data_IF_413469211499
#
_entry.id   IF_413469211499
#
_cell.length_a   1.000
_cell.length_b   1.000
_cell.length_c   1.000
_cell.angle_alpha   90.00
_cell.angle_beta   90.00
_cell.angle_gamma   90.00
#
_symmetry.space_group_name_H-M   'P 1'
#
loop_
_entity.id
_entity.type
_entity.pdbx_description
1 polymer ?
#
# COMPACT_ATOMS: atom_id res chain seq x y z
N UNK A 1 44.82 49.68 1.64
CA UNK A 1 44.60 48.05 1.92
C UNK A 1 42.98 48.11 1.09
N UNK A 2 42.66 47.01 0.00
CA UNK A 2 41.45 47.00 -0.44
C UNK A 2 40.50 46.60 0.10
N UNK A 3 39.25 46.97 0.13
CA UNK A 3 37.91 46.50 0.73
C UNK A 3 37.35 45.17 0.07
N UNK A 4 37.28 45.23 -1.47
CA UNK A 4 37.07 44.98 -2.19
C UNK A 4 37.35 42.82 -1.94
N UNK A 5 38.75 43.18 -1.35
CA UNK A 5 39.00 41.56 -1.54
C UNK A 5 38.29 40.88 -0.23
N UNK A 6 38.13 41.78 0.92
CA UNK A 6 37.26 41.54 2.12
C UNK A 6 36.24 40.89 1.87
N UNK A 7 35.31 41.55 1.04
CA UNK A 7 33.76 41.40 0.96
C UNK A 7 33.56 40.39 -0.09
N UNK A 8 34.57 39.81 -1.38
CA UNK A 8 34.46 39.02 -1.91
C UNK A 8 34.74 37.56 -0.94
N UNK A 9 35.67 37.67 -0.22
CA UNK A 9 36.21 36.56 1.20
C UNK A 9 34.78 35.96 1.76
N UNK A 10 34.01 37.43 1.69
CA UNK A 10 32.91 37.16 2.98
C UNK A 10 31.69 36.40 1.98
N UNK A 11 31.37 36.93 0.92
CA UNK A 11 30.59 36.12 0.09
C UNK A 11 30.84 34.83 -0.58
N UNK A 12 32.11 34.54 -0.59
CA UNK A 12 32.36 32.77 -0.80
C UNK A 12 32.14 32.03 0.27
N UNK A 13 32.42 32.59 1.62
CA UNK A 13 31.99 31.63 2.81
C UNK A 13 30.85 31.56 3.10
N UNK A 14 30.01 32.75 2.81
CA UNK A 14 28.29 33.00 2.90
C UNK A 14 27.72 31.54 1.74
N UNK A 15 28.32 31.61 0.60
CA UNK A 15 27.92 30.66 -0.51
C UNK A 15 28.31 29.05 0.18
N UNK A 16 29.20 29.00 0.40
CA UNK A 16 29.58 28.07 1.28
C UNK A 16 29.41 26.96 2.74
N UNK A 17 28.60 28.32 3.25
CA UNK A 17 27.58 27.89 4.23
C UNK A 17 26.00 27.82 3.94
N UNK A 18 25.81 28.78 2.89
CA UNK A 18 24.36 28.25 2.43
C UNK A 18 24.27 26.77 1.75
N UNK A 19 25.29 26.40 0.63
CA UNK A 19 25.26 25.45 0.46
C UNK A 19 25.59 23.68 1.46
N UNK A 20 26.76 23.83 2.35
CA UNK A 20 26.38 23.15 3.54
C UNK A 20 25.48 23.00 4.35
N UNK A 21 24.71 23.80 4.23
CA UNK A 21 22.67 24.11 5.02
C UNK A 21 22.27 23.52 4.27
N UNK A 22 22.31 23.61 2.48
CA UNK A 22 21.35 22.66 1.74
C UNK A 22 21.65 21.07 1.80
N UNK A 23 22.87 20.90 1.80
CA UNK A 23 23.33 19.19 1.84
C UNK A 23 22.74 18.73 3.52
N UNK A 24 22.96 19.29 4.21
CA UNK A 24 22.42 18.83 5.76
C UNK A 24 20.99 18.48 5.99
N UNK A 25 20.30 19.19 4.86
CA UNK A 25 19.18 19.52 5.42
C UNK A 25 18.30 18.00 3.74
N UNK A 26 19.08 18.00 2.85
CA UNK A 26 18.92 16.95 1.73
C UNK A 26 19.03 15.36 2.59
N UNK A 27 19.58 15.14 3.47
CA UNK A 27 19.76 13.88 3.99
C UNK A 27 18.71 13.08 5.14
N UNK A 28 17.93 13.64 5.43
CA UNK A 28 16.66 13.72 6.18
C UNK A 28 15.41 13.15 5.55
N UNK A 29 15.52 13.14 4.07
CA UNK A 29 14.09 12.63 3.96
C UNK A 29 13.64 11.05 3.23
N UNK A 30 14.97 10.26 3.43
CA UNK A 30 15.02 8.92 3.18
C UNK A 30 14.23 7.91 3.80
N UNK A 31 13.83 7.99 4.84
CA UNK A 31 13.16 6.10 5.37
C UNK A 31 11.90 6.31 4.87
N UNK A 32 10.97 7.28 5.24
CA UNK A 32 9.88 7.10 4.85
C UNK A 32 9.54 7.16 3.60
N UNK A 33 9.80 7.99 2.73
CA UNK A 33 9.21 8.05 1.30
C UNK A 33 9.44 6.95 0.26
N UNK A 34 11.05 5.85 0.71
CA UNK A 34 11.18 4.98 0.31
C UNK A 34 10.47 3.48 0.56
N UNK A 35 10.14 3.99 2.26
CA UNK A 35 9.07 2.29 2.47
C UNK A 35 7.68 2.64 2.11
N UNK A 36 7.06 3.70 1.63
CA UNK A 36 5.74 4.15 1.10
C UNK A 36 5.97 3.51 -0.45
N UNK A 37 7.08 4.11 -1.13
CA UNK A 37 7.35 3.56 -2.68
C UNK A 37 7.28 2.26 -2.66
N UNK A 38 8.04 1.21 -1.76
CA UNK A 38 8.05 -0.01 -1.54
C UNK A 38 6.56 -0.90 -1.45
N UNK A 39 5.90 0.15 -0.52
CA UNK A 39 4.08 -0.45 -0.17
C UNK A 39 3.86 -0.79 -1.63
N UNK A 40 3.72 0.74 -2.46
CA UNK A 40 3.34 0.42 -3.96
C UNK A 40 3.73 -0.24 -4.75
N UNK A 41 5.62 -1.04 -4.52
CA UNK A 41 5.60 -1.87 -5.63
C UNK A 41 4.81 -3.26 -5.51
N UNK A 42 4.83 -3.43 -3.83
CA UNK A 42 4.06 -4.84 -3.12
C UNK A 42 2.42 -4.33 -3.66
N UNK A 43 1.86 -3.58 -4.06
CA UNK A 43 0.62 -3.78 -3.94
C UNK A 43 0.18 -3.47 -5.89
N UNK A 44 1.04 -3.36 -6.26
CA UNK A 44 0.94 -3.67 -7.79
C UNK A 44 1.52 -4.49 -7.87
N UNK A 45 2.29 -5.36 -7.55
CA UNK A 45 2.95 -6.97 -8.04
C UNK A 45 1.45 -7.74 -7.37
N UNK A 46 1.04 -7.37 -6.12
CA UNK A 46 -0.45 -8.43 -6.00
C UNK A 46 -1.51 -7.80 -6.92
N UNK A 47 -2.20 -6.52 -7.01
CA UNK A 47 -2.61 -6.82 -8.15
C UNK A 47 -2.90 -7.00 -9.08
N UNK A 48 -1.71 -7.09 -9.99
CA UNK A 48 -1.39 -7.62 -11.59
C UNK A 48 -1.12 -9.20 -11.34
N UNK A 49 -0.64 -9.83 -10.45
CA UNK A 49 -0.65 -11.26 -9.95
C UNK A 49 -1.97 -11.73 -9.52
N UNK A 50 -2.68 -11.22 -8.96
CA UNK A 50 -4.38 -11.65 -8.84
C UNK A 50 -5.55 -10.97 -8.99
N UNK A 51 -5.27 -9.95 -10.02
CA UNK A 51 -6.64 -8.94 -9.81
C UNK A 51 -7.07 -8.32 -11.62
N UNK A 52 -5.52 -7.71 -11.88
CA UNK A 52 -5.10 -7.44 -13.30
C UNK A 52 -5.85 -8.90 -14.93
N UNK A 53 -6.62 -8.98 -14.61
CA UNK A 53 -7.05 -10.23 -15.75
C UNK A 53 -7.53 -8.90 -17.23
N UNK A 54 -7.16 -9.71 -18.25
CA UNK A 54 -8.10 -8.92 -19.30
C UNK A 54 -9.02 -8.80 -19.29
N UNK A 55 -10.31 -8.96 -19.05
CA UNK A 55 -12.25 -8.31 -18.17
C UNK A 55 -11.84 -7.42 -17.19
N UNK A 56 -10.79 -7.17 -16.45
CA UNK A 56 -10.61 -5.67 -15.82
C UNK A 56 -9.75 -4.59 -16.16
N UNK A 57 -10.63 -3.50 -16.67
CA UNK A 57 -9.89 -1.87 -17.00
C UNK A 57 -9.63 -1.70 -16.16
N UNK A 58 -10.40 -1.66 -14.75
CA UNK A 58 -10.54 -0.58 -13.56
C UNK A 58 -10.48 -1.46 -12.39
N UNK A 59 -9.34 -1.12 -11.51
CA UNK A 59 -8.97 -1.15 -10.17
C UNK A 59 -10.02 -0.22 -8.87
N UNK A 60 -10.94 -0.55 -8.53
CA UNK A 60 -11.65 0.58 -7.17
C UNK A 60 -10.87 0.00 -6.06
N UNK A 61 -10.27 1.09 -4.77
CA UNK A 61 -9.42 0.61 -3.98
C UNK A 61 -10.45 1.60 -2.86
N UNK A 62 -10.63 1.29 -1.64
CA UNK A 62 -10.64 1.96 -0.49
C UNK A 62 -9.78 2.92 -0.47
N UNK A 63 -9.84 4.40 -0.26
CA UNK A 63 -8.77 5.48 -0.02
C UNK A 63 -7.52 4.93 1.30
N UNK A 64 -8.08 4.26 1.72
CA UNK A 64 -7.45 3.99 2.55
C UNK A 64 -7.00 2.43 3.36
N UNK A 65 -6.02 2.24 3.81
CA UNK A 65 -5.15 0.98 4.39
C UNK A 65 -6.55 0.45 5.47
N UNK A 66 -6.88 -0.93 5.27
CA UNK A 66 -7.65 -1.38 6.34
C UNK A 66 -7.73 -2.83 6.57
N UNK A 67 -7.99 -3.39 7.56
CA UNK A 67 -7.90 -4.84 8.29
C UNK A 67 -9.43 -4.97 7.50
N UNK A 68 -9.81 -5.97 6.70
CA UNK A 68 -10.90 -6.91 6.51
C UNK A 68 -11.20 -8.02 7.50
N UNK A 69 -12.73 -8.28 7.85
CA UNK A 69 -13.17 -9.17 8.84
C UNK A 69 -13.51 -8.87 9.94
N UNK A 70 -13.99 -9.76 11.28
CA UNK A 70 -14.55 -9.58 12.49
C UNK A 70 -13.29 -10.31 13.57
N UNK A 71 -12.49 -10.90 12.99
CA UNK A 71 -11.69 -11.62 13.93
C UNK A 71 -10.38 -10.64 14.68
N UNK A 72 -10.11 -11.39 15.52
CA UNK A 72 -8.86 -10.01 16.24
C UNK A 72 -7.52 -10.26 15.27
N UNK A 73 -7.11 -9.42 14.58
CA UNK A 73 -5.68 -9.68 14.22
C UNK A 73 -4.67 -10.72 14.43
N UNK A 74 -4.87 -11.08 15.46
CA UNK A 74 -3.96 -11.85 16.19
C UNK A 74 -4.18 -13.34 16.15
N UNK A 75 -5.55 -13.81 15.97
CA UNK A 75 -5.87 -15.43 15.71
C UNK A 75 -5.81 -15.30 14.48
N UNK A 76 -6.15 -13.97 13.54
CA UNK A 76 -5.84 -14.03 12.07
C UNK A 76 -4.34 -14.55 11.62
N UNK A 77 -3.63 -13.69 12.17
CA UNK A 77 -1.96 -13.88 12.04
C UNK A 77 -1.16 -15.05 12.70
N UNK A 78 -1.77 -15.64 13.45
CA UNK A 78 -1.77 -17.36 13.85
C UNK A 78 -1.91 -18.20 13.21
N UNK A 79 -3.08 -18.38 12.58
CA UNK A 79 -3.95 -18.86 11.47
C UNK A 79 -2.67 -18.84 10.14
N UNK A 80 -2.90 -17.63 9.49
CA UNK A 80 -1.81 -17.33 8.55
C UNK A 80 0.08 -17.68 8.34
N UNK A 81 0.27 -17.79 10.00
CA UNK A 81 1.56 -17.86 10.35
C UNK A 81 1.88 -19.75 10.59
N UNK A 82 0.49 -20.45 10.90
CA UNK A 82 0.87 -21.89 10.47
C UNK A 82 0.43 -22.26 9.17
N UNK A 83 0.03 -22.13 8.21
CA UNK A 83 -0.27 -21.87 6.67
C UNK A 83 0.83 -21.62 6.13
N UNK A 84 1.57 -20.58 6.46
CA UNK A 84 3.02 -20.21 5.60
C UNK A 84 3.98 -19.89 6.91
N UNK A 85 4.67 -21.16 6.76
CA UNK A 85 5.85 -21.00 8.25
C UNK A 85 7.21 -20.38 7.45
N UNK A 86 6.61 -20.02 6.73
CA UNK A 86 8.21 -19.11 5.91
C UNK A 86 7.63 -17.98 6.34
N UNK A 87 7.34 -17.25 6.84
CA UNK A 87 6.75 -15.85 7.33
C UNK A 87 7.83 -15.40 8.64
N UNK A 88 8.64 -14.64 8.41
CA UNK A 88 9.74 -14.14 9.27
C UNK A 88 8.74 -13.55 10.76
N UNK A 89 9.33 -13.18 11.46
CA UNK A 89 9.05 -12.81 12.97
C UNK A 89 8.90 -11.21 13.12
N UNK A 90 9.71 -10.81 12.09
CA UNK A 90 9.93 -8.87 12.06
C UNK A 90 8.78 -9.07 11.06
N UNK A 91 8.71 -9.81 9.88
CA UNK A 91 7.49 -9.42 8.96
C UNK A 91 6.43 -9.13 9.26
N UNK A 92 6.08 -10.33 10.36
CA UNK A 92 4.88 -10.19 11.11
C UNK A 92 4.84 -9.25 12.46
N UNK A 93 5.67 -9.06 13.10
CA UNK A 93 5.69 -7.37 14.06
C UNK A 93 5.64 -6.43 13.20
N UNK A 94 6.17 -5.73 12.15
CA UNK A 94 6.06 -4.92 11.43
C UNK A 94 4.58 -4.66 10.49
N UNK A 95 3.78 -5.65 9.98
CA UNK A 95 2.68 -5.50 9.80
C UNK A 95 1.76 -5.45 11.07
N UNK A 96 2.00 -5.53 12.08
CA UNK A 96 0.91 -5.83 13.07
C UNK A 96 1.35 -4.08 13.47
N UNK A 97 2.44 -3.77 13.76
CA UNK A 97 2.52 -2.20 14.28
C UNK A 97 2.13 -1.23 13.26
N UNK A 98 2.22 -1.29 11.97
CA UNK A 98 1.60 -0.46 10.64
C UNK A 98 0.05 -0.44 11.18
N UNK A 99 -0.69 -1.80 10.96
CA UNK A 99 -1.48 -1.85 10.34
C UNK A 99 -2.71 -1.96 12.18
N UNK A 100 -2.06 -0.80 13.18
CA UNK A 100 -2.72 -0.26 14.31
C UNK A 100 -3.75 1.42 14.36
N UNK A 101 -3.24 2.14 12.85
CA UNK A 101 -3.46 2.82 12.97
C UNK A 101 -4.15 3.03 11.22
N UNK A 102 -5.24 3.89 10.83
CA UNK A 102 -5.41 4.33 9.71
C UNK A 102 -4.49 4.93 8.99
N UNK A 103 -4.61 4.59 7.73
CA UNK A 103 -3.46 5.17 7.04
C UNK A 103 -3.83 5.48 5.72
N UNK A 104 -3.59 6.74 4.78
CA UNK A 104 -4.57 7.53 3.75
C UNK A 104 -3.43 6.18 2.43
N UNK A 105 -4.45 6.10 1.31
CA UNK A 105 -3.36 5.64 0.28
C UNK A 105 -3.57 6.77 -0.63
N UNK A 106 -2.64 6.80 -1.39
CA UNK A 106 -2.58 7.81 -2.53
C UNK A 106 -2.64 6.77 -4.01
N UNK A 107 -2.60 7.54 -4.66
CA UNK A 107 -2.64 7.11 -6.21
C UNK A 107 -1.03 7.04 -7.00
N UNK A 108 -0.32 5.90 -6.56
CA UNK A 108 1.02 5.84 -6.74
C UNK A 108 1.22 3.93 -7.24
N UNK A 109 0.13 3.54 -7.59
CA UNK A 109 0.28 2.14 -8.16
C UNK A 109 0.72 2.19 -9.60
N UNK A 110 1.83 1.25 -9.89
CA UNK A 110 2.50 0.95 -11.06
C UNK A 110 1.72 -0.09 -12.08
N UNK A 111 0.69 -0.25 -12.65
CA UNK A 111 -0.34 -0.93 -13.32
C UNK A 111 -0.59 -0.47 -14.19
N UNK A 112 -0.46 -1.46 -14.95
CA UNK A 112 -2.01 -1.33 -16.53
C UNK A 112 -3.45 -0.83 -16.51
N UNK A 113 -3.94 -1.42 -15.75
CA UNK A 113 -5.54 -1.20 -15.24
C UNK A 113 -5.47 0.43 -14.28
N UNK A 114 -6.54 0.92 -15.06
CA UNK A 114 -7.00 2.41 -14.18
C UNK A 114 -7.02 2.14 -12.79
N UNK A 115 -6.70 3.16 -12.15
CA UNK A 115 -6.92 3.10 -10.11
C UNK A 115 -7.67 4.33 -9.96
N UNK A 116 -8.49 4.15 -9.18
CA UNK A 116 -9.53 4.89 -8.42
C UNK A 116 -9.57 4.26 -6.99
N UNK A 117 -9.31 5.87 -6.14
CA UNK A 117 -9.32 5.34 -4.87
C UNK A 117 -10.92 6.00 -4.68
N UNK A 118 -11.76 4.98 -3.38
CA UNK A 118 -12.85 5.86 -3.27
C UNK A 118 -12.96 6.07 -1.86
N UNK A 119 -13.85 7.10 -1.18
CA UNK A 119 -13.51 7.55 -0.05
C UNK A 119 -14.66 6.61 0.98
N UNK A 120 -14.75 6.58 2.04
CA UNK A 120 -15.77 6.10 3.01
C UNK A 120 -17.21 6.89 2.97
N UNK A 121 -17.09 8.00 2.62
CA UNK A 121 -18.33 8.93 2.21
C UNK A 121 -18.74 8.49 0.53
N UNK A 122 -17.94 9.04 0.06
CA UNK A 122 -18.79 7.87 -1.48
C UNK A 122 -19.16 6.12 -1.34
N UNK A 123 -18.36 5.42 -0.78
CA UNK A 123 -18.45 3.99 -0.43
C UNK A 123 -20.47 4.24 -0.10
N UNK A 124 -20.71 4.93 1.53
CA UNK A 124 -21.66 4.88 2.11
C UNK A 124 -22.82 5.53 1.37
N UNK A 125 -22.82 6.70 0.21
CA UNK A 125 -23.88 6.84 -0.21
C UNK A 125 -23.89 6.02 -1.64
N UNK A 126 -22.97 5.11 -2.39
CA UNK A 126 -23.48 4.42 -3.16
C UNK A 126 -24.37 3.38 -2.22
N UNK A 127 -23.76 2.70 -1.07
CA UNK A 127 -24.56 1.55 -0.68
C UNK A 127 -25.72 2.09 0.56
N UNK A 128 -26.15 3.29 0.37
CA UNK A 128 -26.77 3.46 1.27
C UNK A 128 -28.85 2.77 1.28
N UNK A 129 -29.25 1.87 2.02
CA UNK A 129 -30.64 1.14 2.29
C UNK A 129 -31.59 1.25 1.28
N UNK A 130 -31.43 2.36 0.87
CA UNK A 130 -32.55 2.40 -0.27
C UNK A 130 -32.14 2.10 -1.85
N UNK A 131 -31.28 1.96 -2.25
CA UNK A 131 -30.90 1.60 -3.92
C UNK A 131 -30.32 -0.18 -3.58
N UNK A 132 -30.36 -0.49 -4.61
CA UNK A 132 -29.58 -1.46 -4.91
C UNK A 132 -27.95 -0.85 -5.85
N UNK A 133 -26.51 -1.31 -4.37
CA UNK A 133 -25.34 -0.49 -3.67
C UNK A 133 -24.70 -1.19 -5.30
N UNK A 134 -24.58 -2.75 -5.50
CA UNK A 134 -24.04 -2.73 -6.25
C UNK A 134 -24.48 -2.36 -7.52
N UNK A 135 -25.54 -2.46 -8.21
CA UNK A 135 -25.97 -1.92 -8.95
C UNK A 135 -25.43 -0.16 -9.59
N UNK A 136 -25.98 0.37 -8.68
CA UNK A 136 -25.33 1.78 -8.41
C UNK A 136 -23.94 1.80 -8.46
N UNK A 137 -23.29 0.90 -8.15
CA UNK A 137 -21.88 1.04 -8.10
C UNK A 137 -21.19 0.46 -9.67
N UNK A 138 -21.93 -0.41 -10.00
CA UNK A 138 -21.40 -0.89 -11.21
C UNK A 138 -21.96 0.10 -12.62
N UNK A 139 -22.62 1.10 -12.34
CA UNK A 139 -23.29 2.16 -12.84
C UNK A 139 -22.12 3.15 -13.02
N UNK A 140 -21.24 3.78 -11.97
CA UNK A 140 -20.23 4.46 -11.53
C UNK A 140 -18.84 3.89 -11.81
N UNK A 141 -18.68 2.49 -11.74
CA UNK A 141 -17.31 1.84 -11.79
C UNK A 141 -17.05 0.68 -13.02
N UNK A 142 -18.18 0.77 -13.93
CA UNK A 142 -18.09 -0.36 -15.31
C UNK A 142 -16.91 -0.92 -15.64
N UNK A 143 -17.27 -2.21 -15.23
CA UNK A 143 -15.92 -3.04 -15.59
C UNK A 143 -14.66 -3.33 -14.29
N UNK A 144 -15.10 -2.91 -13.10
CA UNK A 144 -14.11 -2.91 -11.92
C UNK A 144 -14.32 -4.25 -11.38
N UNK A 145 -12.99 -4.55 -11.01
CA UNK A 145 -13.15 -5.72 -10.01
C UNK A 145 -13.73 -6.08 -9.08
N UNK A 146 -14.78 -5.04 -9.06
CA UNK A 146 -15.16 -4.74 -6.92
C UNK A 146 -14.33 -3.34 -6.81
N UNK A 147 -14.72 -3.95 -5.16
CA UNK A 147 -14.38 -2.68 -3.75
C UNK A 147 -13.13 -3.60 -3.70
N UNK A 148 -11.72 -2.99 -3.40
CA UNK A 148 -10.88 -3.70 -2.88
C UNK A 148 -10.20 -3.20 -1.56
N UNK A 149 -10.18 -3.43 -0.84
CA UNK A 149 -9.41 -2.96 0.43
C UNK A 149 -8.15 -3.79 0.60
N UNK A 150 -7.16 -2.69 1.06
CA UNK A 150 -5.52 -2.83 1.44
C UNK A 150 -5.07 -3.31 2.78
N UNK A 151 -4.34 -3.68 3.56
CA UNK A 151 -3.64 -3.37 4.51
C UNK A 151 -2.34 -2.49 4.11
N UNK A 152 -1.66 -2.07 5.00
CA UNK A 152 -0.13 -1.68 5.46
C UNK A 152 0.51 -2.73 4.99
N UNK A 153 1.76 -2.81 4.12
CA UNK A 153 2.54 -3.62 4.45
C UNK A 153 3.33 -4.29 5.38
N UNK A 154 3.70 -5.33 5.93
CA UNK A 154 4.63 -5.44 6.79
C UNK A 154 6.10 -6.12 6.22
N UNK A 155 6.87 -5.77 6.11
CA UNK A 155 8.80 -6.51 5.58
C UNK A 155 9.30 -7.15 7.06
N UNK A 156 10.03 -7.66 6.49
CA UNK A 156 11.03 -8.05 7.17
C UNK A 156 12.36 -6.91 7.08
N UNK A 157 13.01 -6.77 7.85
CA UNK A 157 14.41 -6.27 7.76
C UNK A 157 15.48 -6.20 6.97
N UNK A 158 15.63 -7.26 5.88
CA UNK A 158 16.36 -7.48 4.80
C UNK A 158 15.44 -6.76 3.43
N UNK A 159 14.16 -6.56 3.96
CA UNK A 159 13.08 -5.94 2.39
C UNK A 159 12.86 -6.82 1.66
N UNK A 160 13.36 -8.14 1.54
CA UNK A 160 13.00 -9.08 0.62
C UNK A 160 11.88 -10.22 0.99
N UNK A 161 10.96 -10.10 1.95
CA UNK A 161 10.00 -10.60 2.50
C UNK A 161 9.09 -9.59 2.69
N UNK A 162 7.79 -9.42 2.08
CA UNK A 162 6.43 -8.69 2.97
C UNK A 162 5.19 -9.51 2.49
N UNK A 163 4.32 -9.04 3.74
CA UNK A 163 3.03 -9.00 4.49
C UNK A 163 2.30 -8.16 3.90
N UNK A 164 1.27 -8.93 3.06
CA UNK A 164 -0.17 -7.72 2.31
C UNK A 164 -1.30 -8.27 2.64
N UNK A 165 -2.68 -7.89 3.25
CA UNK A 165 -3.98 -7.99 3.08
C UNK A 165 -4.44 -7.26 1.97
N UNK A 166 -5.31 -8.43 1.04
CA UNK A 166 -6.17 -8.10 -0.12
C UNK A 166 -7.57 -8.60 0.17
N UNK A 167 -8.71 -7.41 0.68
CA UNK A 167 -9.89 -8.09 0.40
C UNK A 167 -10.57 -7.62 -0.65
N UNK A 168 -11.22 -8.08 -1.33
CA UNK A 168 -11.85 -7.87 -2.67
C UNK A 168 -13.81 -8.31 -2.92
N UNK A 169 -14.77 -7.22 -3.09
CA UNK A 169 -16.09 -7.47 -2.80
C UNK A 169 -16.40 -7.03 -4.22
N UNK A 170 -17.59 -8.05 -4.57
CA UNK A 170 -17.76 -7.92 -6.05
C UNK A 170 -19.35 -8.15 -5.99
N UNK A 171 -20.13 -8.63 -5.53
CA UNK A 171 -21.08 -8.67 -5.18
C UNK A 171 -21.95 -8.97 -3.51
N UNK A 172 -22.76 -8.81 -2.98
CA UNK A 172 -23.09 -9.19 -2.09
C UNK A 172 -22.96 -10.43 -1.20
N UNK A 173 -22.64 -11.36 -2.22
CA UNK A 173 -21.94 -12.81 -2.26
C UNK A 173 -20.72 -13.28 -3.09
N UNK A 174 -20.48 -12.07 -3.39
CA UNK A 174 -19.04 -12.34 -4.09
C UNK A 174 -18.27 -11.65 -3.65
N UNK A 175 -17.48 -11.83 -2.00
CA UNK A 175 -16.61 -11.43 -1.51
C UNK A 175 -15.19 -12.80 -1.32
N UNK A 176 -13.89 -12.13 -1.45
CA UNK A 176 -12.87 -12.88 -0.52
C UNK A 176 -11.75 -12.11 -0.38
N UNK A 177 -11.22 -12.68 0.81
CA UNK A 177 -10.04 -11.94 1.53
C UNK A 177 -8.52 -13.07 1.68
N UNK A 178 -7.16 -12.33 1.35
CA UNK A 178 -6.16 -12.89 1.46
C UNK A 178 -5.51 -12.36 2.37
N UNK A 179 -4.73 -12.99 2.95
CA UNK A 179 -3.07 -12.76 3.01
C UNK A 179 -2.13 -13.14 2.32
N UNK A 180 -1.19 -12.23 1.73
CA UNK A 180 -0.30 -12.56 0.36
C UNK A 180 1.22 -12.56 0.99
N UNK A 181 1.62 -13.54 1.33
CA UNK A 181 3.20 -13.43 1.05
C UNK A 181 4.33 -13.35 -0.05
N UNK A 182 4.42 -12.34 -0.39
CA UNK A 182 5.76 -11.39 -1.47
C UNK A 182 6.94 -12.01 -0.78
N UNK A 183 7.57 -12.54 -1.81
CA UNK A 183 9.41 -12.77 -1.55
C UNK A 183 10.37 -11.58 -2.58
N UNK A 184 11.55 -11.06 -2.75
CA UNK A 184 11.93 -10.02 -3.54
C UNK A 184 13.29 -11.47 -4.46
N UNK A 185 13.01 -11.27 -5.38
CA UNK A 185 14.36 -12.30 -6.10
C UNK A 185 15.00 -11.39 -7.19
N UNK A 186 16.08 -11.19 -7.35
CA UNK A 186 16.81 -10.36 -8.20
C UNK A 186 15.63 -8.84 -8.52
N UNK A 187 15.63 -8.17 -7.26
CA UNK A 187 14.60 -6.77 -7.48
C UNK A 187 13.17 -6.92 -7.73
N UNK A 188 12.62 -8.07 -8.18
CA UNK A 188 11.56 -8.20 -8.68
C UNK A 188 10.72 -9.01 -7.41
N UNK A 189 9.45 -8.07 -7.06
CA UNK A 189 8.93 -8.82 -5.59
C UNK A 189 7.69 -9.65 -7.03
N UNK A 190 7.43 -11.30 -6.01
CA UNK A 190 6.75 -11.79 -6.66
C UNK A 190 5.99 -12.64 -5.80
N UNK A 191 4.85 -13.10 -6.05
CA UNK A 191 3.54 -13.57 -4.80
C UNK A 191 4.40 -14.85 -4.52
N UNK A 192 4.87 -15.13 -3.05
CA UNK A 192 5.37 -16.44 -3.40
C UNK A 192 4.31 -17.43 -2.12
N UNK A 193 2.43 -17.15 -1.63
CA UNK A 193 1.44 -17.59 -1.07
C UNK A 193 0.87 -16.61 -0.86
N UNK A 194 -0.48 -17.04 -1.04
CA UNK A 194 -1.39 -15.95 -0.81
C UNK A 194 -2.51 -17.52 0.13
N UNK A 195 -3.15 -17.18 1.33
CA UNK A 195 -4.01 -17.76 2.26
C UNK A 195 -5.67 -17.07 1.99
N UNK A 196 -6.40 -17.22 1.87
CA UNK A 196 -7.74 -16.96 1.69
C UNK A 196 -8.53 -17.14 3.92
N UNK A 197 -8.92 -16.43 4.04
CA UNK A 197 -9.21 -15.98 5.17
C UNK A 197 -10.54 -15.97 5.38
N UNK A 198 -11.51 -15.13 4.51
CA UNK A 198 -12.99 -15.47 4.18
C UNK A 198 -13.36 -15.27 2.88
N UNK A 199 -14.38 -16.03 2.74
CA UNK A 199 -15.18 -16.10 1.49
C UNK A 199 -16.43 -15.42 1.63
N UNK A 200 -17.53 -15.14 0.72
CA UNK A 200 -18.80 -14.88 0.73
C UNK A 200 -19.70 -15.58 0.10
#
# INVERSE_FOLDING_TARGET
MNNKKLYFGLFLLLIILAIGLIVLNSKNSIPVEEIENEEYTIYSSLIDGMYATDQVDLIVIMDHASLGGHESLDQTLNYVSQQIPEIEKDTLDDYKIKNTQNYPLENSFNIKAKVILISQVDFDRIFRPDIDGWEQFYKIYPKSQGIMTLSRVGFNKEKDQALVYAGNQAHYLAGRGYYVLLTKENDIWGIKKDVMTWIS
#
